data_IF_375269817853
#
_entry.id   IF_375269817853
#
_cell.length_a   1.000
_cell.length_b   1.000
_cell.length_c   1.000
_cell.angle_alpha   90.00
_cell.angle_beta   90.00
_cell.angle_gamma   90.00
#
_symmetry.space_group_name_H-M   'P 1'
#
loop_
_entity.id
_entity.type
_entity.pdbx_description
1 polymer ?
#
# COMPACT_ATOMS: atom_id res chain seq x y z
N UNK A 1 -14.59 -12.58 9.27
CA UNK A 1 -14.73 -11.43 8.69
C UNK A 1 -13.20 -10.77 8.58
N UNK A 2 -12.77 -10.07 7.49
CA UNK A 2 -11.89 -9.31 6.90
C UNK A 2 -11.06 -8.48 7.87
N UNK A 3 -11.63 -8.01 8.86
CA UNK A 3 -11.34 -7.53 10.26
C UNK A 3 -10.02 -8.13 10.80
N UNK A 4 -10.90 -9.50 10.93
CA UNK A 4 -10.01 -10.91 12.06
C UNK A 4 -8.71 -11.05 11.17
N UNK A 5 -9.06 -11.18 9.75
CA UNK A 5 -7.21 -11.47 9.07
C UNK A 5 -6.48 -9.99 9.16
N UNK A 6 -6.63 -8.79 8.96
CA UNK A 6 -5.96 -7.42 9.35
C UNK A 6 -5.43 -6.99 10.71
N UNK A 7 -6.27 -8.13 11.82
CA UNK A 7 -5.57 -8.15 13.47
C UNK A 7 -4.49 -8.42 13.22
N UNK A 8 -4.08 -9.91 12.24
CA UNK A 8 -3.03 -11.11 12.73
C UNK A 8 -1.64 -10.23 11.75
N UNK A 9 -1.68 -9.13 11.11
CA UNK A 9 -0.62 -8.14 11.22
C UNK A 9 0.04 -8.31 12.18
N UNK A 10 1.47 -8.22 13.02
CA UNK A 10 1.95 -7.83 13.88
C UNK A 10 2.28 -6.19 14.63
N UNK A 11 2.48 -5.76 15.54
CA UNK A 11 2.16 -4.52 15.52
C UNK A 11 3.70 -3.83 15.24
N UNK A 12 4.46 -4.46 15.20
CA UNK A 12 5.62 -3.73 14.60
C UNK A 12 6.31 -3.75 13.37
N UNK A 13 6.06 -4.50 12.32
CA UNK A 13 6.17 -4.31 11.11
C UNK A 13 6.58 -3.23 10.58
N UNK A 14 7.63 -3.50 10.03
CA UNK A 14 8.91 -2.27 9.23
C UNK A 14 8.04 -1.92 7.76
N UNK A 15 7.99 -3.34 7.24
CA UNK A 15 6.71 -3.16 6.05
C UNK A 15 5.85 -4.23 5.35
N UNK A 16 5.11 -4.14 5.27
CA UNK A 16 4.16 -4.44 5.18
C UNK A 16 3.55 -4.59 3.59
N UNK A 17 3.25 -5.73 2.85
CA UNK A 17 3.17 -6.02 1.81
C UNK A 17 1.71 -6.93 1.71
N UNK A 18 0.42 -6.22 0.69
CA UNK A 18 -0.96 -6.35 0.29
C UNK A 18 -0.92 -7.06 -0.89
N UNK A 19 -1.88 -7.47 -1.52
CA UNK A 19 -2.08 -7.38 -2.92
C UNK A 19 -3.09 -6.39 -3.53
N UNK A 20 -3.96 -5.62 -2.61
CA UNK A 20 -4.80 -4.42 -2.92
C UNK A 20 -4.90 -3.73 -1.63
N UNK A 21 -5.16 -2.29 -2.44
CA UNK A 21 -4.45 -1.06 -1.66
C UNK A 21 -5.77 -0.88 0.14
N UNK A 22 -4.92 -0.12 0.82
CA UNK A 22 -5.80 0.47 1.92
C UNK A 22 -6.83 1.60 1.39
N UNK A 23 -7.94 1.66 1.59
CA UNK A 23 -9.19 2.82 1.55
C UNK A 23 -8.06 4.08 0.92
N UNK A 24 -8.37 5.23 0.42
CA UNK A 24 -8.13 6.17 -0.10
C UNK A 24 -6.84 6.64 0.34
N UNK A 25 -5.72 5.27 -0.15
CA UNK A 25 -4.04 5.12 -0.82
C UNK A 25 -4.14 4.82 -1.85
N UNK A 26 -3.62 5.40 -3.21
CA UNK A 26 -3.26 5.21 -4.25
C UNK A 26 -4.54 3.81 -4.54
N UNK A 27 -5.87 4.16 -4.49
CA UNK A 27 -7.37 3.00 -4.75
C UNK A 27 -7.60 3.64 -5.83
N UNK A 28 -8.28 4.72 -6.39
CA UNK A 28 -8.99 5.45 -7.18
C UNK A 28 -8.84 4.51 -8.76
N UNK A 29 -9.96 3.75 -9.02
CA UNK A 29 -10.00 3.12 -10.36
C UNK A 29 -10.16 4.08 -11.70
N UNK A 30 -10.51 3.59 -12.82
CA UNK A 30 -10.36 4.39 -14.00
C UNK A 30 -12.22 5.35 -13.63
N UNK A 31 -13.32 4.79 -13.00
CA UNK A 31 -14.38 5.20 -12.58
C UNK A 31 -14.07 6.66 -11.94
N UNK A 32 -13.14 7.06 -11.12
CA UNK A 32 -12.79 7.98 -10.10
C UNK A 32 -13.37 7.38 -8.76
N UNK A 33 -13.43 6.24 -8.32
CA UNK A 33 -13.93 5.66 -7.24
C UNK A 33 -13.32 4.63 -6.32
N UNK A 34 -13.11 5.29 -5.10
CA UNK A 34 -12.13 4.94 -4.02
C UNK A 34 -12.47 3.35 -3.68
N UNK A 35 -11.92 2.23 -4.04
CA UNK A 35 -12.05 0.50 -4.06
C UNK A 35 -11.17 0.24 -2.93
N UNK A 36 -9.98 0.64 -2.10
CA UNK A 36 -9.60 0.42 -0.96
C UNK A 36 -10.44 -0.38 -0.55
N UNK A 37 -9.37 -1.10 0.52
CA UNK A 37 -10.18 -1.84 1.89
C UNK A 37 -9.80 -0.58 3.09
N UNK A 38 -11.13 -0.25 3.35
CA UNK A 38 -11.31 0.21 4.52
C UNK A 38 -10.88 -0.03 6.30
N UNK A 39 -10.94 -1.24 6.52
CA UNK A 39 -10.53 -1.78 7.01
C UNK A 39 -8.89 -2.14 7.57
N UNK A 40 -8.21 -2.44 6.40
CA UNK A 40 -7.03 -2.65 5.97
C UNK A 40 -6.05 -1.05 6.46
N UNK A 41 -6.61 0.31 5.89
CA UNK A 41 -6.63 1.77 6.10
C UNK A 41 -6.50 1.77 7.91
N UNK A 42 -7.79 1.40 8.41
CA UNK A 42 -7.85 1.11 10.15
C UNK A 42 -6.50 0.39 10.48
N UNK A 43 -6.01 -0.54 10.27
CA UNK A 43 -5.24 -1.55 10.86
C UNK A 43 -3.54 -0.62 10.15
N UNK A 44 -3.22 -0.19 9.34
CA UNK A 44 -2.34 0.57 9.01
C UNK A 44 -2.10 1.92 9.70
N UNK A 45 -3.39 2.49 10.26
CA UNK A 45 -3.45 3.62 10.80
C UNK A 45 -2.54 3.42 12.22
N UNK A 46 -2.66 1.93 13.00
CA UNK A 46 -2.59 2.22 13.91
C UNK A 46 -1.00 1.10 13.93
N UNK A 47 -0.61 0.75 13.31
CA UNK A 47 0.73 0.31 13.62
C UNK A 47 1.69 1.02 12.40
N UNK A 48 1.30 1.82 11.67
CA UNK A 48 2.36 2.29 11.14
C UNK A 48 3.50 2.13 10.31
N UNK A 49 3.72 1.49 9.49
CA UNK A 49 4.40 0.59 8.75
C UNK A 49 5.42 1.52 8.14
N UNK A 50 7.38 1.23 8.27
CA UNK A 50 7.47 2.37 7.13
C UNK A 50 7.31 2.18 5.95
N UNK A 51 6.86 1.17 5.29
CA UNK A 51 6.48 1.20 4.18
C UNK A 51 5.53 -0.14 3.95
N UNK A 52 4.27 0.50 3.18
CA UNK A 52 2.97 -0.38 2.55
C UNK A 52 3.25 -0.49 1.27
N UNK A 53 3.20 -1.75 0.66
CA UNK A 53 3.76 -2.06 -0.54
C UNK A 53 2.37 -2.67 -1.18
N UNK A 54 1.48 -2.38 -2.44
CA UNK A 54 0.31 -3.39 -2.92
C UNK A 54 0.57 -3.03 -4.22
N UNK A 55 -0.76 -3.37 -4.85
CA UNK A 55 -0.59 -2.92 -6.47
C UNK A 55 -2.54 -2.99 -6.78
N UNK A 56 -2.90 -3.85 -7.82
CA UNK A 56 -3.95 -4.38 -8.30
C UNK A 56 -4.45 -3.14 -8.82
N UNK A 57 -4.83 -1.67 -8.38
CA UNK A 57 -5.61 -0.84 -9.43
C UNK A 57 -3.94 -0.09 -9.95
N UNK A 58 -4.19 -0.50 -11.22
CA UNK A 58 -3.41 -0.16 -12.51
C UNK A 58 -3.53 1.46 -12.45
N UNK A 59 -4.71 1.87 -12.09
CA UNK A 59 -4.47 3.71 -12.41
C UNK A 59 -3.54 4.17 -11.46
N UNK A 60 -3.96 3.42 -9.92
CA UNK A 60 -3.24 3.83 -8.53
C UNK A 60 -1.74 3.95 -8.20
N UNK A 61 -1.22 3.50 -9.89
CA UNK A 61 0.85 3.67 -9.62
C UNK A 61 1.15 4.59 -9.57
N UNK A 62 2.40 4.42 -8.26
CA UNK A 62 2.81 5.75 -7.80
C UNK A 62 3.42 5.70 -6.38
N UNK A 63 3.34 6.58 -5.96
CA UNK A 63 3.89 6.71 -4.28
C UNK A 63 3.38 7.70 -3.41
N UNK A 64 2.79 7.69 -2.74
CA UNK A 64 2.30 8.52 -1.71
C UNK A 64 3.03 8.68 -0.28
N UNK A 65 2.63 9.42 0.91
CA UNK A 65 3.44 9.45 1.88
C UNK A 65 2.18 10.09 3.23
N UNK A 66 1.74 9.63 3.98
CA UNK A 66 0.61 9.98 4.98
C UNK A 66 1.48 9.05 6.37
N UNK A 67 0.79 9.97 7.33
CA UNK A 67 0.94 9.12 8.67
C UNK A 67 2.25 8.74 8.68
N UNK A 68 3.26 8.72 8.46
CA UNK A 68 4.76 8.22 8.56
C UNK A 68 4.76 7.25 8.16
N UNK A 69 4.00 6.96 7.34
CA UNK A 69 4.01 5.54 5.83
C UNK A 69 4.36 5.93 4.70
N UNK A 70 5.40 5.47 4.11
CA UNK A 70 5.70 5.14 2.29
C UNK A 70 4.45 4.20 2.03
N UNK A 71 3.65 4.83 1.01
CA UNK A 71 2.63 4.11 0.29
C UNK A 71 3.26 3.44 -0.94
N UNK A 72 3.32 2.46 -1.58
CA UNK A 72 3.80 2.22 -3.08
C UNK A 72 2.39 1.33 -3.40
N UNK A 73 2.32 1.81 -4.72
CA UNK A 73 1.45 0.74 -5.68
C UNK A 73 2.42 0.46 -6.54
N UNK A 74 2.58 -0.70 -7.23
CA UNK A 74 4.01 -1.13 -7.27
C UNK A 74 3.15 -2.29 -8.81
N UNK A 75 1.68 -1.66 -9.00
CA UNK A 75 1.04 -2.17 -10.45
C UNK A 75 2.20 -2.06 -11.37
N UNK A 76 2.74 -3.27 -12.34
CA UNK A 76 3.55 -3.11 -13.20
C UNK A 76 2.55 -2.51 -14.52
N UNK A 77 1.61 -3.53 -14.59
CA UNK A 77 0.78 -2.98 -15.90
C UNK A 77 -0.09 -1.83 -15.61
N UNK A 78 -0.35 -1.17 -16.76
CA UNK A 78 -1.38 -0.53 -16.85
C UNK A 78 -2.74 -0.82 -17.81
N UNK A 79 -3.51 0.14 -17.60
CA UNK A 79 -5.13 -0.18 -18.23
C UNK A 79 -5.16 -1.03 -19.44
N UNK A 80 -4.24 -1.18 -20.36
CA UNK A 80 -4.04 -2.20 -21.91
C UNK A 80 -3.41 -3.45 -21.11
N UNK A 81 -3.17 -3.59 -19.68
CA UNK A 81 -2.40 -4.58 -18.96
C UNK A 81 -1.08 -4.75 -20.01
N UNK A 82 -0.45 -4.08 -20.29
CA UNK A 82 0.79 -3.65 -20.77
C UNK A 82 1.73 -3.61 -19.63
N UNK A 83 3.07 -4.52 -19.56
CA UNK A 83 4.03 -3.97 -18.29
C UNK A 83 4.88 -3.18 -18.66
N UNK A 84 4.04 -1.49 -18.51
CA UNK A 84 4.69 -0.16 -18.78
C UNK A 84 4.74 0.62 -17.70
N UNK A 85 4.48 0.51 -16.44
CA UNK A 85 5.15 1.07 -15.20
C UNK A 85 6.65 1.07 -14.50
N UNK A 86 7.24 1.22 -14.58
CA UNK A 86 8.86 1.28 -14.28
C UNK A 86 8.91 0.92 -12.55
N UNK A 87 9.52 0.00 -12.19
CA UNK A 87 9.79 -0.20 -11.04
C UNK A 87 10.02 1.15 -10.08
N UNK A 88 9.44 1.17 -8.97
CA UNK A 88 9.55 2.08 -7.75
C UNK A 88 10.68 1.94 -6.84
N UNK A 89 11.76 2.50 -6.49
CA UNK A 89 12.78 2.16 -5.80
C UNK A 89 12.49 3.05 -4.29
N UNK A 90 12.29 2.41 -3.02
CA UNK A 90 12.55 2.85 -2.24
C UNK A 90 13.22 2.80 -1.15
N UNK A 91 14.29 3.90 -0.86
CA UNK A 91 15.34 3.77 0.45
C UNK A 91 14.46 3.76 1.63
N UNK A 92 15.28 2.65 2.42
CA UNK A 92 14.74 3.08 3.90
C UNK A 92 15.89 3.06 4.86
N UNK A 93 15.84 3.76 6.17
CA UNK A 93 17.02 3.61 6.59
C UNK A 93 16.79 2.61 7.81
N UNK A 94 18.15 2.12 7.89
CA UNK A 94 18.61 1.00 8.59
C UNK A 94 18.43 1.48 10.14
N UNK A 95 17.07 0.84 11.18
CA UNK A 95 17.23 0.86 12.03
C UNK A 95 18.40 0.91 12.95
N UNK A 96 18.84 1.92 12.91
CA UNK A 96 19.80 1.79 14.18
C UNK A 96 20.16 0.73 15.49
N UNK A 97 21.25 0.00 14.80
CA UNK A 97 21.62 -1.09 16.31
C UNK A 97 22.00 -0.68 17.24
N UNK A 98 21.71 0.01 18.36
CA UNK A 98 21.96 -0.01 19.88
C UNK A 98 23.55 -0.87 20.13
#
# INVERSE_FOLDING_TARGET
EIKQIWSKIPDDVDVLITHGPPKNILDINFSGEHVGCAQLLERVKKIKPRLHIFGHIHEGYGREEEDSTIFVNASTCDLGYRPSQPPIVVDLEVKGTI
#
